data_IF_606038285854
#
_entry.id   IF_606038285854
#
_cell.length_a   1.000
_cell.length_b   1.000
_cell.length_c   1.000
_cell.angle_alpha   90.00
_cell.angle_beta   90.00
_cell.angle_gamma   90.00
#
_symmetry.space_group_name_H-M   'P 1'
#
loop_
_entity.id
_entity.type
_entity.pdbx_description
1 polymer ?
#
# COMPACT_ATOMS: atom_id res chain seq x y z
N UNK A 1 -14.19 24.70 -74.39
CA UNK A 1 -13.98 25.53 -73.34
C UNK A 1 -14.17 27.50 -73.12
N UNK A 2 -14.30 27.29 -71.85
CA UNK A 2 -15.19 28.81 -71.70
C UNK A 2 -16.62 28.42 -71.04
N UNK A 3 -17.08 28.85 -69.93
CA UNK A 3 -17.11 29.85 -69.21
C UNK A 3 -17.29 30.16 -68.11
N UNK A 4 -17.04 30.78 -67.49
CA UNK A 4 -17.31 31.56 -65.71
C UNK A 4 -18.74 31.36 -65.19
N UNK A 5 -19.11 30.93 -64.12
CA UNK A 5 -19.85 32.34 -63.49
C UNK A 5 -19.80 31.98 -61.81
N UNK A 6 -19.88 33.10 -60.95
CA UNK A 6 -19.65 32.62 -59.56
C UNK A 6 -21.50 33.40 -58.93
N UNK A 7 -21.72 32.66 -57.86
CA UNK A 7 -23.05 32.65 -57.04
C UNK A 7 -22.43 32.57 -55.48
N UNK A 8 -22.42 34.03 -55.32
CA UNK A 8 -22.27 33.83 -53.47
C UNK A 8 -23.63 33.45 -52.70
N UNK A 9 -23.77 32.93 -51.91
CA UNK A 9 -24.77 32.68 -51.13
C UNK A 9 -24.07 33.15 -50.00
N UNK A 10 -24.60 33.89 -48.69
CA UNK A 10 -24.64 34.29 -47.66
C UNK A 10 -25.87 33.24 -46.84
N UNK A 11 -24.67 32.55 -46.01
CA UNK A 11 -26.02 32.10 -44.95
C UNK A 11 -25.22 31.87 -43.42
N UNK A 12 -25.81 32.73 -42.41
CA UNK A 12 -25.70 32.09 -41.03
C UNK A 12 -24.76 31.47 -40.44
N UNK A 13 -24.83 32.04 -39.16
CA UNK A 13 -23.91 32.13 -37.97
C UNK A 13 -24.97 31.24 -37.19
N UNK A 14 -23.88 29.68 -36.89
CA UNK A 14 -24.24 28.93 -36.05
C UNK A 14 -23.42 28.58 -35.21
N UNK A 15 -23.66 29.06 -33.96
CA UNK A 15 -22.61 28.45 -32.70
C UNK A 15 -22.73 27.26 -32.13
N UNK A 16 -21.76 26.72 -32.58
CA UNK A 16 -21.83 24.78 -31.91
C UNK A 16 -20.43 24.89 -30.88
N UNK A 17 -20.52 25.21 -29.83
CA UNK A 17 -19.39 24.80 -28.92
C UNK A 17 -19.58 23.55 -28.90
N UNK A 18 -18.24 23.07 -29.61
CA UNK A 18 -17.45 21.46 -29.15
C UNK A 18 -16.78 21.61 -27.86
N UNK A 19 -17.18 21.53 -26.88
CA UNK A 19 -16.29 21.35 -25.80
C UNK A 19 -15.68 19.97 -25.49
N UNK A 20 -14.28 19.92 -26.20
CA UNK A 20 -13.46 19.00 -25.67
C UNK A 20 -13.35 18.50 -24.44
N UNK A 21 -13.99 17.13 -24.01
CA UNK A 21 -14.11 16.61 -22.89
C UNK A 21 -12.64 15.68 -23.16
N UNK A 22 -11.75 16.26 -22.82
CA UNK A 22 -10.14 15.51 -22.81
C UNK A 22 -10.70 14.46 -21.71
N UNK A 23 -11.10 13.17 -21.73
CA UNK A 23 -11.26 12.10 -20.71
C UNK A 23 -9.64 11.26 -20.86
N UNK A 24 -9.25 12.13 -19.94
CA UNK A 24 -7.99 11.33 -19.59
C UNK A 24 -8.48 10.24 -18.76
N UNK A 25 -8.65 8.75 -19.20
CA UNK A 25 -8.34 7.83 -18.49
C UNK A 25 -6.75 7.50 -17.66
N UNK A 26 -7.45 7.96 -15.96
CA UNK A 26 -6.89 7.91 -15.34
C UNK A 26 -6.67 6.25 -15.04
N UNK A 27 -5.43 5.66 -16.05
CA UNK A 27 -5.55 4.42 -15.48
C UNK A 27 -4.80 4.53 -13.59
N UNK A 28 -5.91 3.90 -12.84
CA UNK A 28 -5.53 3.64 -11.62
C UNK A 28 -4.34 2.56 -11.89
N UNK A 29 -3.01 3.10 -11.80
CA UNK A 29 -1.94 2.21 -11.64
C UNK A 29 -2.30 1.47 -10.03
N UNK A 30 -2.52 0.34 -10.31
CA UNK A 30 -2.45 -0.43 -8.94
C UNK A 30 -1.54 -0.28 -8.64
N UNK A 31 -1.39 -0.47 -6.91
CA UNK A 31 -0.30 -0.28 -6.04
C UNK A 31 0.32 -1.70 -6.48
N UNK A 32 2.22 -1.53 -6.11
CA UNK A 32 2.67 -3.08 -6.78
C UNK A 32 3.56 -3.66 -5.19
N UNK A 33 3.20 -4.52 -4.53
CA UNK A 33 4.03 -4.73 -3.25
C UNK A 33 4.75 -5.51 -3.89
N UNK A 34 6.40 -4.85 -3.54
CA UNK A 34 7.48 -6.25 -3.81
C UNK A 34 8.13 -7.10 -2.99
N UNK A 35 6.86 -7.68 -2.72
CA UNK A 35 6.64 -9.04 -1.97
C UNK A 35 7.60 -9.69 -2.08
N UNK A 36 9.13 -9.54 -1.24
CA UNK A 36 9.98 -11.02 -1.20
C UNK A 36 9.68 -11.74 0.19
N UNK A 37 9.07 -12.71 -0.15
CA UNK A 37 8.47 -13.41 0.70
C UNK A 37 9.60 -14.54 1.24
N UNK A 38 10.40 -14.09 1.96
CA UNK A 38 11.33 -15.09 2.98
C UNK A 38 11.22 -15.70 3.62
N UNK A 39 11.76 -17.08 3.86
CA UNK A 39 11.03 -17.95 4.97
C UNK A 39 11.32 -17.80 6.46
N UNK A 40 10.75 -16.72 6.76
CA UNK A 40 10.73 -16.50 7.88
C UNK A 40 9.83 -17.69 9.30
N UNK A 41 11.51 -17.77 10.21
CA UNK A 41 10.91 -19.09 11.04
C UNK A 41 10.14 -17.73 12.43
N UNK A 42 8.45 -18.00 13.05
CA UNK A 42 8.47 -17.29 13.88
C UNK A 42 9.29 -17.22 15.09
N UNK A 43 9.67 -16.08 15.90
CA UNK A 43 10.16 -16.12 16.74
C UNK A 43 9.25 -15.51 17.70
N UNK A 44 8.74 -16.34 18.55
CA UNK A 44 8.20 -15.69 20.13
C UNK A 44 9.11 -15.00 20.87
N UNK A 45 9.10 -13.99 20.28
CA UNK A 45 9.94 -13.03 21.37
C UNK A 45 8.83 -12.61 22.73
N UNK A 46 8.96 -12.90 24.08
CA UNK A 46 8.64 -12.49 24.93
C UNK A 46 8.21 -10.72 25.21
N UNK A 47 6.73 -10.66 24.98
CA UNK A 47 6.05 -9.31 25.10
C UNK A 47 6.53 -8.29 26.08
N UNK A 48 7.72 -6.94 26.11
CA UNK A 48 7.62 -6.25 26.70
C UNK A 48 6.78 -5.10 26.18
N UNK A 49 6.07 -4.66 26.95
CA UNK A 49 4.89 -3.73 26.60
C UNK A 49 5.17 -2.60 25.74
N UNK A 50 4.90 -1.94 24.76
CA UNK A 50 5.73 -1.39 24.05
C UNK A 50 5.95 0.38 24.60
N UNK A 51 7.01 0.83 25.77
CA UNK A 51 7.73 1.62 26.41
C UNK A 51 8.60 2.72 25.59
N UNK A 52 7.47 3.43 24.72
CA UNK A 52 8.33 4.21 23.77
C UNK A 52 8.06 3.49 22.58
N UNK A 53 8.05 4.79 21.38
CA UNK A 53 8.12 4.53 20.29
C UNK A 53 9.62 4.23 20.18
N UNK A 54 9.85 2.47 19.39
CA UNK A 54 10.67 2.44 19.39
C UNK A 54 11.65 3.09 17.98
N UNK A 55 11.91 3.78 18.04
CA UNK A 55 12.79 5.00 16.80
C UNK A 55 14.24 4.43 16.53
N UNK A 56 14.76 3.39 17.44
CA UNK A 56 15.39 2.41 16.76
C UNK A 56 15.42 0.73 16.62
N UNK A 57 15.14 0.21 15.50
CA UNK A 57 15.09 -1.19 15.82
C UNK A 57 16.07 -1.81 15.22
N UNK A 58 16.54 -2.51 15.88
CA UNK A 58 17.83 -3.49 15.66
C UNK A 58 17.86 -4.76 15.03
N UNK A 59 18.36 -5.11 13.53
CA UNK A 59 18.51 -6.11 12.75
C UNK A 59 18.02 -7.16 13.50
N UNK A 60 16.93 -8.12 13.22
CA UNK A 60 16.96 -9.68 13.64
C UNK A 60 17.93 -10.21 12.82
N UNK A 61 18.37 -11.18 13.76
CA UNK A 61 18.92 -12.95 13.12
C UNK A 61 19.14 -12.98 11.55
N UNK A 62 17.70 -13.08 11.34
CA UNK A 62 17.43 -13.82 10.14
C UNK A 62 17.30 -12.32 9.06
N UNK A 63 17.94 -11.31 9.46
CA UNK A 63 18.56 -10.01 8.69
C UNK A 63 17.57 -9.07 8.18
N UNK A 64 16.28 -9.11 8.71
CA UNK A 64 15.31 -8.19 8.59
C UNK A 64 15.03 -7.63 9.57
N UNK A 65 13.97 -6.37 9.78
CA UNK A 65 13.53 -5.45 10.73
C UNK A 65 12.37 -5.53 11.03
N UNK A 66 11.75 -5.42 12.36
CA UNK A 66 10.14 -5.73 12.39
C UNK A 66 10.13 -4.58 13.68
N UNK A 67 8.80 -4.17 13.10
CA UNK A 67 8.00 -2.98 13.76
C UNK A 67 6.86 -3.57 14.51
N UNK A 68 6.96 -3.37 15.42
CA UNK A 68 5.51 -3.90 16.27
C UNK A 68 4.72 -2.74 16.31
N UNK A 69 3.35 -2.21 15.60
CA UNK A 69 2.16 -1.31 15.65
C UNK A 69 0.96 -1.63 15.94
N UNK A 70 0.23 -0.92 16.73
CA UNK A 70 -0.86 -1.00 17.50
C UNK A 70 -2.01 -0.83 16.00
N UNK A 71 -2.35 -2.01 15.58
CA UNK A 71 -3.84 -2.08 14.69
C UNK A 71 -5.07 -1.85 14.97
N UNK A 72 -5.62 -1.31 14.77
CA UNK A 72 -7.62 -1.23 15.43
C UNK A 72 -7.69 -1.70 16.66
N UNK A 73 -6.54 -1.39 17.29
CA UNK A 73 -6.17 -2.21 19.04
C UNK A 73 -5.36 -3.41 18.89
N UNK A 74 -5.08 -3.68 18.48
CA UNK A 74 -4.47 -5.14 18.16
C UNK A 74 -2.73 -4.76 18.15
N UNK A 75 -1.94 -5.95 18.81
CA UNK A 75 -0.70 -5.69 17.88
C UNK A 75 -0.52 -6.80 17.30
N UNK A 76 0.04 -5.92 15.98
CA UNK A 76 0.45 -6.78 14.99
C UNK A 76 2.11 -6.49 14.85
N UNK A 77 2.93 -7.21 14.41
CA UNK A 77 4.50 -7.35 14.09
C UNK A 77 4.26 -7.58 12.45
N UNK A 78 4.93 -6.27 12.40
CA UNK A 78 5.45 -6.41 10.41
C UNK A 78 7.16 -6.42 10.41
N UNK A 79 7.16 -6.72 9.35
CA UNK A 79 8.73 -6.85 8.59
C UNK A 79 8.51 -5.35 8.11
N UNK A 80 9.12 -4.37 8.01
CA UNK A 80 9.74 -3.24 7.35
C UNK A 80 10.27 -3.15 5.84
N UNK A 81 8.93 -3.51 5.16
CA UNK A 81 9.57 -3.77 3.88
C UNK A 81 9.20 -2.05 2.57
N UNK A 82 10.58 -1.65 2.53
CA UNK A 82 10.71 -0.50 1.60
C UNK A 82 9.92 -0.76 0.31
N UNK A 83 9.60 -2.20 -0.39
CA UNK A 83 9.33 -2.50 -1.44
C UNK A 83 8.17 -3.04 -1.82
N UNK A 84 7.43 -2.92 -1.20
CA UNK A 84 6.07 -3.28 -0.86
C UNK A 84 5.00 -1.48 -0.62
N UNK A 85 4.54 -1.38 -1.69
CA UNK A 85 3.92 0.14 -1.69
C UNK A 85 2.90 0.13 -0.72
N UNK A 86 2.07 -0.85 -0.50
CA UNK A 86 0.64 -0.89 0.89
C UNK A 86 1.50 -1.90 1.68
N UNK A 87 0.49 -1.60 3.33
CA UNK A 87 0.56 -2.43 4.17
C UNK A 87 0.06 -4.16 3.59
N UNK A 88 0.63 -5.04 3.95
CA UNK A 88 0.36 -6.47 3.52
C UNK A 88 -0.15 -7.28 5.02
N UNK A 89 -1.31 -7.94 5.00
CA UNK A 89 -1.57 -8.75 6.35
C UNK A 89 -1.42 -9.88 5.80
N UNK A 90 -0.71 -11.07 6.84
CA UNK A 90 -1.54 -12.08 6.72
C UNK A 90 -2.79 -12.35 6.93
N UNK A 91 -3.03 -13.55 6.41
CA UNK A 91 -4.73 -14.04 6.96
C UNK A 91 -5.07 -14.21 8.32
N UNK A 92 -4.08 -14.39 8.65
CA UNK A 92 -4.16 -15.17 10.68
C UNK A 92 -3.92 -13.51 11.12
N UNK A 93 -3.27 -12.41 10.97
CA UNK A 93 -3.50 -10.82 11.43
C UNK A 93 -4.80 -9.94 10.92
N UNK A 94 -4.98 -10.47 9.75
CA UNK A 94 -6.79 -9.57 9.36
C UNK A 94 -7.25 -10.30 10.40
N UNK A 95 -7.85 -12.04 10.37
CA UNK A 95 -8.83 -12.69 10.85
C UNK A 95 -8.95 -11.66 12.24
N UNK A 96 -7.59 -11.72 13.41
CA UNK A 96 -7.19 -11.16 14.18
C UNK A 96 -8.05 -9.61 14.37
N UNK A 97 -7.70 -9.31 13.74
CA UNK A 97 -8.08 -7.80 13.18
C UNK A 97 -9.84 -7.49 13.30
N UNK A 98 -10.41 -8.54 12.44
CA UNK A 98 -11.93 -8.54 12.46
C UNK A 98 -11.93 -8.04 11.01
N UNK A 99 -11.44 -8.22 9.98
CA UNK A 99 -11.35 -7.66 8.79
C UNK A 99 -11.92 -8.78 7.56
N UNK A 100 -12.33 -9.97 8.22
CA UNK A 100 -12.45 -11.14 7.40
C UNK A 100 -14.27 -10.56 6.39
N UNK A 101 -15.13 -10.13 7.07
CA UNK A 101 -16.19 -9.32 6.79
C UNK A 101 -16.04 -8.31 5.77
N UNK A 102 -15.06 -7.52 6.08
CA UNK A 102 -15.03 -6.18 4.95
C UNK A 102 -13.54 -6.43 4.34
N UNK A 103 -13.28 -7.55 3.65
CA UNK A 103 -12.34 -8.10 2.63
C UNK A 103 -13.52 -7.81 1.30
N UNK A 104 -13.10 -6.74 0.31
CA UNK A 104 -13.00 -6.96 -1.21
C UNK A 104 -12.80 -8.30 -1.79
N UNK A 105 -13.01 -7.85 -3.37
CA UNK A 105 -13.20 -9.41 -3.98
C UNK A 105 -11.44 -8.91 -4.22
N UNK A 106 -11.33 -10.30 -4.35
CA UNK A 106 -9.62 -11.35 -5.18
C UNK A 106 -9.24 -10.52 -6.29
N UNK A 107 -7.76 -9.87 -6.00
CA UNK A 107 -7.47 -9.42 -7.01
C UNK A 107 -5.92 -9.84 -6.89
N UNK A 108 -5.00 -9.60 -8.13
CA UNK A 108 -3.65 -10.26 -8.35
C UNK A 108 -2.69 -9.09 -8.30
N UNK A 109 -2.10 -8.94 -7.04
CA UNK A 109 -0.87 -7.99 -7.35
C UNK A 109 0.68 -8.48 -7.68
N UNK A 110 1.22 -8.01 -8.50
CA UNK A 110 2.86 -8.36 -8.98
C UNK A 110 3.71 -7.79 -7.37
N UNK A 111 4.61 -9.34 -7.16
CA UNK A 111 5.32 -9.28 -6.20
C UNK A 111 6.64 -9.45 -6.32
N UNK A 112 8.03 -9.77 -5.44
CA UNK A 112 9.08 -10.85 -6.23
C UNK A 112 8.87 -11.80 -6.62
N UNK A 113 8.04 -12.58 -6.02
CA UNK A 113 7.68 -14.15 -6.20
C UNK A 113 7.13 -14.11 -7.84
N UNK A 114 6.59 -13.18 -7.72
CA UNK A 114 5.28 -12.78 -9.73
C UNK A 114 3.98 -12.83 -9.13
N UNK A 115 3.43 -13.20 -9.78
CA UNK A 115 1.51 -12.37 -9.48
C UNK A 115 0.98 -13.42 -8.33
N UNK A 116 0.53 -12.76 -7.21
CA UNK A 116 -0.06 -13.70 -5.77
C UNK A 116 -1.17 -12.72 -5.91
N UNK A 117 -2.33 -13.82 -5.59
CA UNK A 117 -3.32 -13.69 -5.11
C UNK A 117 -3.88 -12.83 -3.55
N UNK A 118 -4.42 -11.51 -3.75
CA UNK A 118 -4.64 -10.80 -2.75
C UNK A 118 -5.78 -9.99 -2.51
N UNK A 119 -6.82 -9.74 -1.13
CA UNK A 119 -8.11 -9.32 -0.88
C UNK A 119 -7.60 -8.09 -0.44
N UNK A 120 -8.20 -7.01 -1.08
CA UNK A 120 -8.39 -4.99 -0.72
C UNK A 120 -9.21 -5.24 1.07
N UNK A 121 -8.60 -4.46 1.64
CA UNK A 121 -9.69 -4.01 3.03
C UNK A 121 -9.21 -2.46 3.24
N UNK A 122 -9.33 -2.08 4.40
CA UNK A 122 -8.88 -0.73 5.11
C UNK A 122 -9.03 -0.69 6.72
N UNK A 123 -7.99 -0.62 7.19
CA UNK A 123 -7.78 -0.61 8.99
C UNK A 123 -8.18 1.21 9.21
N UNK A 124 -8.89 0.81 10.09
CA UNK A 124 -9.47 2.35 10.69
C UNK A 124 -8.22 3.11 11.40
N UNK A 125 -7.39 2.43 12.12
CA UNK A 125 -5.98 2.77 12.55
C UNK A 125 -5.35 2.00 12.59
N UNK A 126 -3.49 2.47 11.89
CA UNK A 126 -2.66 1.54 13.05
C UNK A 126 -1.66 2.93 13.68
N UNK A 127 -0.97 2.54 14.88
CA UNK A 127 -0.40 3.65 15.85
C UNK A 127 1.36 2.89 15.27
N UNK A 128 2.17 3.73 14.98
CA UNK A 128 3.95 2.94 14.64
C UNK A 128 4.51 3.95 15.01
N UNK A 129 5.36 3.54 16.15
CA UNK A 129 6.87 4.67 16.10
C UNK A 129 6.34 5.66 16.81
N UNK A 130 5.28 5.96 17.71
CA UNK A 130 4.20 7.25 18.06
C UNK A 130 3.41 7.99 16.94
N UNK A 131 3.13 6.93 16.34
CA UNK A 131 2.47 8.11 14.84
C UNK A 131 1.17 7.44 14.75
N UNK A 132 0.23 7.93 15.22
CA UNK A 132 -1.15 6.92 14.46
C UNK A 132 -1.57 7.97 13.04
N UNK A 133 -1.97 7.10 12.51
CA UNK A 133 -2.64 7.31 11.00
C UNK A 133 -3.85 6.23 10.97
N UNK A 134 -4.99 6.94 10.13
CA UNK A 134 -6.32 6.23 9.93
C UNK A 134 -6.44 6.56 8.70
N UNK A 135 -7.51 5.23 8.57
CA UNK A 135 -7.91 4.70 7.02
C UNK A 135 -6.87 4.28 6.07
N UNK A 136 -6.11 3.46 6.61
CA UNK A 136 -5.03 2.88 5.37
C UNK A 136 -5.76 1.73 4.58
N UNK A 137 -5.48 1.82 3.64
CA UNK A 137 -5.15 1.06 2.56
C UNK A 137 -4.64 -0.48 2.88
N UNK A 138 -5.22 -1.43 2.85
CA UNK A 138 -4.22 -3.17 2.91
C UNK A 138 -4.68 -3.85 2.33
N UNK A 139 -3.92 -4.51 1.52
CA UNK A 139 -3.98 -6.06 0.84
C UNK A 139 -3.61 -7.15 2.24
N UNK A 140 -4.72 -8.18 2.10
CA UNK A 140 -4.16 -9.36 2.66
C UNK A 140 -4.06 -10.56 1.84
N UNK A 141 -2.31 -11.15 2.13
CA UNK A 141 -2.50 -11.98 1.12
C UNK A 141 -2.66 -13.46 1.47
N UNK A 142 -2.56 -14.65 0.87
CA UNK A 142 -2.90 -15.69 0.82
C UNK A 142 -1.79 -16.28 1.85
N UNK A 143 -1.86 -17.66 1.80
CA UNK A 143 -1.07 -18.35 2.65
C UNK A 143 0.23 -18.25 2.63
N UNK A 144 0.93 -17.86 1.61
CA UNK A 144 2.22 -17.86 1.43
C UNK A 144 2.79 -16.92 2.26
N UNK A 145 2.28 -15.57 2.79
CA UNK A 145 2.69 -14.57 3.66
C UNK A 145 2.63 -15.17 5.01
N UNK A 146 4.28 -15.18 6.13
CA UNK A 146 4.18 -15.97 7.19
C UNK A 146 4.46 -14.69 8.14
N UNK A 147 5.08 -13.48 7.99
CA UNK A 147 4.85 -11.95 8.59
C UNK A 147 4.29 -11.08 7.94
N UNK A 148 3.37 -10.43 8.56
CA UNK A 148 2.82 -8.99 7.60
C UNK A 148 3.70 -7.83 7.48
N UNK A 149 3.86 -7.45 6.41
CA UNK A 149 4.83 -6.35 6.05
C UNK A 149 4.04 -4.98 5.77
N UNK A 150 4.91 -4.11 6.46
CA UNK A 150 4.90 -2.60 6.48
C UNK A 150 5.39 -2.14 5.07
N UNK A 151 4.24 -1.43 4.52
CA UNK A 151 4.46 -0.96 3.31
C UNK A 151 4.56 0.94 3.25
N UNK A 152 5.18 1.05 2.04
CA UNK A 152 5.63 2.29 1.61
C UNK A 152 4.11 3.83 2.05
N UNK A 153 2.90 3.15 2.04
CA UNK A 153 1.70 4.14 2.32
C UNK A 153 1.55 4.37 3.89
N UNK A 154 2.43 3.43 4.53
CA UNK A 154 2.56 3.88 5.80
C UNK A 154 3.92 4.42 6.56
N UNK A 155 5.05 3.56 6.34
CA UNK A 155 6.22 4.34 6.17
C UNK A 155 6.83 5.52 6.00
N UNK A 156 6.26 6.17 4.71
CA UNK A 156 5.89 7.47 4.37
C UNK A 156 6.22 8.41 5.55
N UNK A 157 4.94 8.00 5.93
CA UNK A 157 4.19 8.59 6.91
C UNK A 157 5.09 9.15 8.30
N UNK A 158 5.88 7.75 8.53
CA UNK A 158 6.28 8.05 10.03
C UNK A 158 7.47 8.62 10.39
N UNK A 159 7.70 9.66 9.12
CA UNK A 159 8.43 10.03 8.97
C UNK A 159 10.16 9.89 8.18
N UNK A 160 11.74 10.31 8.91
CA UNK A 160 13.02 10.21 8.17
C UNK A 160 13.35 8.47 9.00
N UNK A 161 12.98 7.49 8.22
CA UNK A 161 13.19 6.03 8.12
C UNK A 161 15.15 5.96 7.53
N UNK A 162 15.74 5.18 8.24
CA UNK A 162 17.54 5.47 7.55
C UNK A 162 17.77 4.22 8.29
N UNK A 163 18.35 3.20 7.70
CA UNK A 163 19.16 2.33 7.51
C UNK A 163 21.06 2.99 8.07
N UNK A 164 20.95 2.56 9.55
CA UNK A 164 22.43 2.66 10.01
C UNK A 164 23.51 1.21 10.47
N UNK A 165 23.63 0.77 9.96
CA UNK A 165 24.42 -0.79 9.54
C UNK A 165 23.36 -1.65 9.67
N UNK A 166 23.38 -2.70 11.23
CA UNK A 166 22.21 -3.51 11.62
C UNK A 166 21.16 -2.31 12.37
N UNK A 167 20.94 -0.94 12.22
CA UNK A 167 19.82 0.03 13.16
C UNK A 167 18.87 0.21 11.60
N UNK A 168 17.99 0.52 12.24
CA UNK A 168 16.63 1.48 11.55
C UNK A 168 16.25 2.55 12.02
N UNK A 169 16.41 3.56 12.16
CA UNK A 169 16.23 4.54 12.88
C UNK A 169 14.99 5.67 11.98
N UNK A 170 14.21 5.91 12.92
CA UNK A 170 12.45 6.16 12.46
C UNK A 170 12.61 7.74 13.19
N UNK A 171 12.73 8.93 12.64
CA UNK A 171 12.88 10.31 13.34
C UNK A 171 11.75 11.03 12.82
#
# INVERSE_FOLDING_TARGET
MLHTSVVTAIAAAGFLAGTCVNSAMVTVQRPNANLAATNITPIETKFDEPKGAHREIVRSSDGLFYLDAKVNGEIVRFVVDTGASVVVLTGDDANRLGLDDKLGAEDRMRTAGGSAPMRWSKLDTIEAAGRQLSRIDVAVAGAELKVSLLGQNVLSQLGTVSFKGDKLVIN
#
